data_IF_122991846079
#
_entry.id   IF_122991846079
#
_cell.length_a   1.000
_cell.length_b   1.000
_cell.length_c   1.000
_cell.angle_alpha   90.00
_cell.angle_beta   90.00
_cell.angle_gamma   90.00
#
_symmetry.space_group_name_H-M   'P 1'
#
loop_
_entity.id
_entity.type
_entity.pdbx_description
1 polymer ?
#
# COMPACT_ATOMS: atom_id res chain seq x y z
N UNK A 1 -20.13 -34.42 -35.49
CA UNK A 1 -21.02 -33.11 -34.79
C UNK A 1 -20.03 -31.63 -35.44
N UNK A 2 -20.16 -31.39 -36.45
CA UNK A 2 -19.03 -29.71 -36.69
C UNK A 2 -19.35 -28.74 -35.49
N UNK A 3 -18.37 -28.22 -34.57
CA UNK A 3 -17.97 -27.52 -33.20
C UNK A 3 -18.27 -26.40 -33.66
N UNK A 4 -19.59 -25.63 -33.21
CA UNK A 4 -20.09 -24.02 -33.77
C UNK A 4 -18.80 -23.63 -32.99
N UNK A 5 -18.20 -22.79 -34.31
CA UNK A 5 -16.88 -21.71 -34.00
C UNK A 5 -17.12 -20.62 -32.85
N UNK A 6 -16.90 -20.37 -32.07
CA UNK A 6 -16.97 -18.70 -31.37
C UNK A 6 -16.64 -17.48 -31.95
N UNK A 7 -17.42 -16.54 -31.83
CA UNK A 7 -16.87 -15.27 -32.33
C UNK A 7 -15.73 -14.76 -31.00
N UNK A 8 -14.53 -14.44 -31.72
CA UNK A 8 -14.01 -13.79 -30.28
C UNK A 8 -13.32 -12.23 -30.86
N UNK A 9 -13.79 -11.25 -30.46
CA UNK A 9 -13.98 -9.33 -30.62
C UNK A 9 -12.52 -9.17 -29.28
N UNK A 10 -12.01 -8.70 -29.87
CA UNK A 10 -10.73 -8.19 -28.98
C UNK A 10 -10.84 -6.56 -29.41
N UNK A 11 -10.87 -5.87 -27.91
CA UNK A 11 -11.41 -4.38 -27.88
C UNK A 11 -10.64 -3.53 -27.47
N UNK A 12 -9.87 -2.55 -28.21
CA UNK A 12 -9.20 -1.58 -27.35
C UNK A 12 -10.09 -0.70 -26.14
N UNK A 13 -9.83 -0.91 -25.01
CA UNK A 13 -10.78 -0.35 -24.01
C UNK A 13 -10.70 1.03 -24.09
N UNK A 14 -9.54 1.65 -24.51
CA UNK A 14 -9.42 3.26 -24.06
C UNK A 14 -9.92 4.05 -25.12
N UNK A 15 -10.07 3.24 -26.75
CA UNK A 15 -10.85 3.87 -27.89
C UNK A 15 -12.27 2.89 -28.48
N UNK A 16 -12.12 2.16 -27.42
CA UNK A 16 -13.70 1.39 -27.60
C UNK A 16 -13.86 0.58 -29.06
N UNK A 17 -12.74 0.50 -30.08
CA UNK A 17 -13.10 0.05 -31.04
C UNK A 17 -12.17 -1.08 -31.28
N UNK A 18 -12.83 -2.44 -32.08
CA UNK A 18 -12.16 -2.88 -32.17
C UNK A 18 -11.16 -3.44 -33.24
N UNK A 19 -9.97 -3.58 -32.07
CA UNK A 19 -8.95 -4.45 -32.76
C UNK A 19 -9.05 -5.56 -34.19
N UNK A 20 -9.75 -6.85 -33.13
CA UNK A 20 -9.60 -7.65 -34.38
C UNK A 20 -10.62 -8.40 -33.99
N UNK A 21 -11.24 -9.53 -35.20
CA UNK A 21 -12.53 -10.38 -34.93
C UNK A 21 -12.00 -11.46 -35.54
N UNK A 22 -11.89 -12.92 -34.79
CA UNK A 22 -11.41 -13.73 -35.04
C UNK A 22 -12.61 -14.91 -34.31
N UNK A 23 -12.69 -16.42 -35.20
CA UNK A 23 -13.52 -17.25 -34.99
C UNK A 23 -12.32 -18.79 -34.32
N UNK A 24 -12.89 -18.83 -33.06
CA UNK A 24 -12.36 -20.01 -32.43
C UNK A 24 -12.93 -21.41 -32.22
N UNK A 25 -12.36 -22.41 -32.18
CA UNK A 25 -13.15 -23.19 -31.30
C UNK A 25 -13.12 -23.39 -29.99
N UNK A 26 -14.44 -24.34 -29.06
CA UNK A 26 -14.71 -24.04 -27.44
C UNK A 26 -13.40 -24.36 -27.32
N UNK A 27 -12.56 -25.55 -27.63
CA UNK A 27 -11.10 -26.18 -27.36
C UNK A 27 -9.62 -25.19 -27.22
N UNK A 28 -9.91 -23.93 -28.03
CA UNK A 28 -8.56 -23.25 -27.97
C UNK A 28 -8.89 -21.77 -27.23
N UNK A 29 -10.16 -21.96 -26.32
CA UNK A 29 -10.22 -20.81 -25.22
C UNK A 29 -9.86 -21.59 -23.53
N UNK A 30 -9.72 -20.46 -23.26
CA UNK A 30 -8.89 -20.53 -21.52
C UNK A 30 -10.91 -21.19 -20.81
N UNK A 31 -10.72 -21.58 -20.18
CA UNK A 31 -12.04 -21.88 -19.24
C UNK A 31 -12.11 -20.62 -18.35
N UNK A 32 -11.20 -19.78 -18.46
CA UNK A 32 -11.49 -18.57 -17.44
C UNK A 32 -10.84 -17.55 -18.00
N UNK A 33 -10.92 -16.19 -18.51
CA UNK A 33 -10.72 -15.21 -18.54
C UNK A 33 -10.17 -14.58 -17.28
N UNK A 34 -8.73 -14.94 -16.56
CA UNK A 34 -8.16 -13.83 -15.45
C UNK A 34 -7.87 -12.60 -16.21
N UNK A 35 -8.28 -11.37 -15.32
CA UNK A 35 -7.37 -10.09 -15.91
C UNK A 35 -6.05 -10.24 -15.36
N UNK A 36 -5.16 -9.14 -16.26
CA UNK A 36 -4.20 -9.12 -16.27
C UNK A 36 -3.56 -10.07 -16.82
N UNK A 37 -4.25 -10.86 -18.29
CA UNK A 37 -3.40 -11.82 -18.92
C UNK A 37 -2.78 -10.66 -20.01
N UNK A 38 -1.25 -11.23 -20.68
CA UNK A 38 -0.56 -10.51 -21.81
C UNK A 38 -1.04 -11.36 -22.99
N UNK A 39 -1.29 -10.24 -24.01
CA UNK A 39 -1.45 -10.98 -25.22
C UNK A 39 -0.74 -10.10 -26.19
N UNK A 40 0.12 -10.73 -27.42
CA UNK A 40 0.59 -9.96 -28.32
C UNK A 40 -0.18 -10.38 -29.40
N UNK A 41 -0.65 -9.28 -29.97
CA UNK A 41 -1.11 -8.71 -31.19
C UNK A 41 -0.52 -8.09 -32.36
N UNK A 42 -0.11 -8.25 -33.32
CA UNK A 42 0.18 -7.77 -34.41
C UNK A 42 1.80 -6.96 -33.48
N UNK A 43 2.52 -8.17 -33.08
CA UNK A 43 4.07 -7.26 -32.34
C UNK A 43 3.78 -6.31 -31.20
N UNK A 44 2.57 -6.06 -31.00
CA UNK A 44 2.05 -5.07 -29.80
C UNK A 44 1.43 -5.82 -28.28
N UNK A 45 2.01 -5.01 -27.50
CA UNK A 45 1.48 -6.14 -25.60
C UNK A 45 0.58 -5.33 -25.73
N UNK A 46 -0.36 -6.62 -24.98
CA UNK A 46 -2.04 -6.09 -24.37
C UNK A 46 -2.32 -7.03 -23.10
N UNK A 47 -2.30 -6.11 -22.29
CA UNK A 47 -3.41 -6.93 -20.96
C UNK A 47 -4.63 -6.57 -21.02
N UNK A 48 -5.44 -8.18 -20.97
CA UNK A 48 -6.74 -8.31 -20.75
C UNK A 48 -7.29 -7.70 -19.61
N UNK A 49 -8.04 -6.50 -20.01
CA UNK A 49 -8.40 -5.75 -18.65
C UNK A 49 -10.48 -6.32 -18.47
N UNK A 50 -11.00 -6.92 -19.33
CA UNK A 50 -12.14 -7.82 -19.02
C UNK A 50 -12.39 -8.41 -20.21
N UNK A 51 -13.39 -9.20 -19.77
CA UNK A 51 -13.95 -10.57 -20.74
C UNK A 51 -15.64 -10.72 -20.33
N UNK A 52 -16.52 -10.36 -21.42
CA UNK A 52 -17.72 -10.45 -21.74
C UNK A 52 -17.98 -11.61 -22.61
N UNK A 53 -18.80 -12.84 -22.21
CA UNK A 53 -18.76 -13.76 -21.09
C UNK A 53 -17.66 -13.99 -20.20
N UNK A 54 -17.44 -13.77 -19.24
CA UNK A 54 -16.03 -14.42 -18.42
C UNK A 54 -15.37 -15.72 -18.52
N UNK A 55 -16.80 -16.51 -18.34
CA UNK A 55 -16.73 -17.67 -18.00
C UNK A 55 -16.67 -18.98 -19.47
N UNK A 56 -16.56 -19.77 -19.52
CA UNK A 56 -16.23 -20.28 -20.81
C UNK A 56 -17.94 -21.44 -21.55
N UNK A 57 -18.22 -21.71 -20.23
CA UNK A 57 -19.77 -22.33 -20.21
C UNK A 57 -20.82 -21.34 -20.75
N UNK A 58 -20.51 -20.02 -20.76
CA UNK A 58 -21.28 -18.97 -20.85
C UNK A 58 -20.95 -18.30 -22.17
N UNK A 59 -19.77 -18.24 -22.58
CA UNK A 59 -19.77 -18.36 -24.03
C UNK A 59 -19.46 -19.32 -25.24
N UNK A 60 -19.41 -20.59 -24.57
CA UNK A 60 -20.02 -21.68 -25.41
C UNK A 60 -21.76 -21.32 -25.58
N UNK A 61 -22.45 -21.42 -24.44
CA UNK A 61 -24.01 -21.04 -24.48
C UNK A 61 -24.35 -19.48 -25.53
N UNK A 62 -23.40 -18.69 -25.43
CA UNK A 62 -23.94 -17.58 -26.63
C UNK A 62 -23.03 -17.32 -27.80
N UNK A 63 -22.12 -18.09 -28.07
CA UNK A 63 -21.37 -18.36 -29.17
C UNK A 63 -20.28 -16.91 -29.57
N UNK A 64 -20.37 -16.32 -28.69
CA UNK A 64 -19.39 -14.85 -28.53
C UNK A 64 -18.80 -14.72 -27.27
N UNK A 65 -17.54 -13.90 -27.43
CA UNK A 65 -16.76 -13.77 -26.77
C UNK A 65 -15.89 -12.49 -26.91
N UNK A 66 -16.08 -11.05 -26.50
CA UNK A 66 -15.41 -9.69 -26.13
C UNK A 66 -14.43 -9.96 -25.11
N UNK A 67 -13.59 -9.79 -25.60
CA UNK A 67 -12.58 -8.86 -24.72
C UNK A 67 -11.68 -7.65 -24.86
N UNK A 68 -12.05 -6.42 -23.44
CA UNK A 68 -11.26 -5.84 -23.59
C UNK A 68 -10.02 -5.57 -23.75
N UNK A 69 -9.01 -5.05 -24.35
CA UNK A 69 -7.57 -5.09 -23.37
C UNK A 69 -7.17 -3.21 -23.67
N UNK A 70 -6.10 -3.14 -22.72
CA UNK A 70 -5.53 -1.89 -22.62
C UNK A 70 -3.94 -2.26 -23.46
N UNK A 71 -3.79 -1.46 -24.06
CA UNK A 71 -2.39 -1.57 -24.79
C UNK A 71 -1.35 -1.19 -23.72
N UNK A 72 -0.41 -2.10 -23.59
CA UNK A 72 0.65 -1.97 -22.69
C UNK A 72 2.18 -1.26 -23.48
N UNK A 73 1.77 0.09 -22.51
CA UNK A 73 2.74 1.01 -23.11
C UNK A 73 4.41 1.13 -21.73
N UNK A 74 5.25 0.41 -22.55
CA UNK A 74 6.51 0.43 -21.73
C UNK A 74 7.00 2.11 -21.33
N UNK A 75 6.05 2.81 -20.74
CA UNK A 75 6.90 4.24 -20.76
C UNK A 75 8.79 4.35 -20.12
N UNK A 76 9.14 5.12 -20.54
CA UNK A 76 10.99 5.04 -20.04
C UNK A 76 10.70 5.01 -18.80
N UNK A 77 11.19 3.52 -17.93
CA UNK A 77 11.15 3.15 -16.71
C UNK A 77 11.55 4.65 -15.75
N UNK A 78 12.35 5.71 -16.14
CA UNK A 78 13.28 6.80 -15.68
C UNK A 78 11.93 7.91 -15.37
N UNK A 79 10.92 7.63 -16.37
CA UNK A 79 9.61 8.40 -16.39
C UNK A 79 8.67 8.04 -15.15
N UNK A 80 8.79 6.93 -14.69
CA UNK A 80 8.05 6.03 -13.63
C UNK A 80 8.15 6.60 -12.53
N UNK A 81 7.41 7.33 -11.63
CA UNK A 81 7.30 8.24 -10.93
C UNK A 81 7.51 6.60 -9.71
N UNK A 82 7.91 7.14 -8.51
CA UNK A 82 7.88 5.55 -7.10
C UNK A 82 6.48 6.20 -6.35
N UNK A 83 5.48 5.50 -6.20
CA UNK A 83 4.22 5.51 -5.40
C UNK A 83 4.35 5.91 -3.88
N UNK A 84 5.38 5.22 -3.31
CA UNK A 84 5.97 5.63 -1.81
C UNK A 84 7.40 6.39 -1.72
N UNK A 85 7.38 7.04 -0.64
CA UNK A 85 8.77 7.88 -0.46
C UNK A 85 9.87 7.04 0.24
N UNK A 86 9.53 5.29 0.53
CA UNK A 86 10.38 4.85 1.11
C UNK A 86 10.31 3.13 1.07
N UNK A 87 10.87 2.33 1.38
CA UNK A 87 10.85 0.73 1.38
C UNK A 87 11.56 -0.13 2.56
N UNK A 88 11.23 -1.38 2.22
CA UNK A 88 12.30 -1.93 3.25
C UNK A 88 13.30 -2.25 2.41
N UNK A 89 14.60 -2.57 2.86
CA UNK A 89 15.82 -3.71 2.13
C UNK A 89 15.93 -4.95 2.34
N UNK A 90 14.53 -5.21 3.61
CA UNK A 90 14.56 -5.92 3.48
C UNK A 90 13.36 -6.59 2.84
N UNK A 91 13.40 -8.19 2.07
CA UNK A 91 12.54 -8.48 1.49
C UNK A 91 11.35 -9.62 1.97
N UNK A 92 12.12 -9.81 2.97
CA UNK A 92 11.28 -11.38 3.56
C UNK A 92 11.99 -11.98 3.41
N UNK A 93 11.47 -13.20 4.15
CA UNK A 93 12.08 -15.14 3.65
C UNK A 93 10.59 -15.48 3.53
N UNK A 94 11.15 -16.19 2.08
CA UNK A 94 9.77 -16.68 1.35
C UNK A 94 10.39 -18.06 1.08
N UNK A 95 9.67 -18.87 1.17
CA UNK A 95 10.12 -20.47 0.83
C UNK A 95 8.73 -20.62 0.01
N UNK A 96 8.81 -21.42 -0.85
CA UNK A 96 7.61 -22.05 -1.65
C UNK A 96 7.13 -21.37 -2.99
N UNK A 97 6.13 -22.28 -4.02
CA UNK A 97 5.75 -21.70 -5.20
C UNK A 97 4.40 -21.57 -4.48
N UNK A 98 3.81 -20.50 -4.83
CA UNK A 98 2.32 -20.13 -4.73
C UNK A 98 1.60 -20.60 -3.32
N UNK A 99 1.34 -19.03 -2.81
CA UNK A 99 0.35 -19.43 -2.00
C UNK A 99 -0.39 -20.06 -1.49
N UNK A 100 -1.48 -21.05 -0.74
CA UNK A 100 -2.38 -21.49 -1.29
C UNK A 100 -4.14 -20.82 -0.80
N UNK A 101 -4.74 -21.25 -1.33
CA UNK A 101 -6.16 -20.54 -0.59
C UNK A 101 -6.18 -20.29 0.74
N UNK A 102 -6.58 -19.02 1.03
CA UNK A 102 -6.87 -18.65 2.80
C UNK A 102 -6.31 -17.92 3.59
N UNK A 103 -4.65 -17.79 2.44
CA UNK A 103 -3.31 -17.15 3.01
C UNK A 103 -3.65 -15.28 2.98
N UNK A 104 -3.39 -14.69 3.42
CA UNK A 104 -3.14 -13.29 3.97
C UNK A 104 -2.32 -12.50 2.84
N UNK A 105 -2.60 -11.93 1.36
CA UNK A 105 -1.67 -11.32 0.29
C UNK A 105 -1.45 -10.02 0.69
N UNK A 106 -0.17 -9.86 0.28
CA UNK A 106 0.33 -8.07 0.89
C UNK A 106 1.09 -8.01 -0.83
N UNK A 107 1.24 -6.69 -0.90
CA UNK A 107 1.56 -6.07 -1.85
C UNK A 107 3.46 -6.15 -1.73
N UNK A 108 4.02 -6.08 -2.34
CA UNK A 108 5.92 -6.47 -1.97
C UNK A 108 5.91 -4.69 -0.89
N UNK A 109 5.28 -3.71 -1.52
CA UNK A 109 5.54 -2.42 -1.48
C UNK A 109 5.31 -2.00 -0.03
N UNK A 110 3.93 -3.10 0.82
CA UNK A 110 3.29 -3.04 1.59
C UNK A 110 4.52 -3.54 2.71
N UNK A 111 5.57 -4.30 2.61
CA UNK A 111 6.13 -5.12 3.44
C UNK A 111 6.99 -3.96 4.80
N UNK A 112 6.89 -4.14 5.89
CA UNK A 112 7.28 -3.35 6.79
C UNK A 112 6.86 -1.76 7.06
N UNK A 113 5.76 -0.96 5.88
CA UNK A 113 5.55 -0.11 5.89
C UNK A 113 5.13 0.95 7.12
N UNK A 114 4.02 0.04 7.69
CA UNK A 114 3.35 -0.07 9.58
C UNK A 114 3.91 -1.26 10.21
N UNK A 115 4.95 -1.20 11.09
CA UNK A 115 5.49 -1.87 11.80
C UNK A 115 5.73 -1.69 13.48
N UNK A 116 5.39 -2.72 13.96
CA UNK A 116 6.06 -2.40 15.69
C UNK A 116 7.93 -2.57 15.41
N UNK A 117 8.33 -2.06 16.01
CA UNK A 117 9.76 -2.24 16.38
C UNK A 117 9.99 -1.45 17.94
N UNK A 118 11.05 -2.27 18.41
CA UNK A 118 11.50 -2.05 19.47
C UNK A 118 12.29 -0.81 20.15
N UNK A 119 11.84 -0.26 20.90
CA UNK A 119 12.27 1.13 21.38
C UNK A 119 14.01 1.56 21.71
N UNK A 120 14.81 0.43 21.42
CA UNK A 120 16.33 0.25 21.26
C UNK A 120 16.56 1.20 20.00
N UNK A 121 15.67 0.92 18.95
CA UNK A 121 15.48 1.19 17.43
C UNK A 121 15.46 2.97 17.75
N UNK A 122 15.01 3.29 18.82
CA UNK A 122 14.65 4.84 18.28
C UNK A 122 15.57 6.14 17.91
N UNK A 123 16.89 5.93 17.89
CA UNK A 123 17.80 6.45 17.26
C UNK A 123 18.07 6.51 15.80
N UNK A 124 17.70 4.73 16.01
CA UNK A 124 17.63 4.30 13.78
C UNK A 124 16.11 5.01 13.59
N UNK A 125 15.27 4.92 14.15
CA UNK A 125 14.24 5.48 13.47
C UNK A 125 13.67 6.72 13.16
N UNK A 126 15.12 7.78 13.98
CA UNK A 126 14.76 8.82 14.01
C UNK A 126 15.78 9.43 12.65
N UNK A 127 17.44 8.61 12.60
CA UNK A 127 17.85 9.07 11.33
C UNK A 127 16.76 8.30 10.15
N UNK A 128 16.10 7.53 10.10
CA UNK A 128 14.97 7.01 8.88
C UNK A 128 14.19 7.91 8.63
N UNK A 129 13.63 8.32 9.53
CA UNK A 129 12.85 9.30 9.57
C UNK A 129 13.08 10.96 8.17
N UNK A 130 14.26 10.76 8.73
CA UNK A 130 15.26 12.30 8.45
C UNK A 130 15.58 11.91 7.18
N UNK A 131 15.80 10.65 6.34
CA UNK A 131 15.85 10.36 5.01
C UNK A 131 14.70 10.18 4.78
N UNK A 132 13.80 9.64 5.13
CA UNK A 132 11.92 10.12 4.16
C UNK A 132 11.88 10.88 4.35
N UNK A 133 12.16 12.69 4.84
CA UNK A 133 11.63 13.41 4.88
C UNK A 133 12.30 14.54 3.47
N UNK A 134 14.10 13.62 3.63
CA UNK A 134 14.36 14.74 2.83
C UNK A 134 13.86 13.59 0.73
N UNK A 135 13.50 12.77 0.84
CA UNK A 135 12.39 11.97 -0.23
C UNK A 135 11.89 12.78 -0.56
N UNK A 136 10.63 13.73 0.44
CA UNK A 136 9.15 14.42 0.82
C UNK A 136 9.90 15.57 0.13
N UNK A 137 11.06 16.40 0.78
CA UNK A 137 11.32 17.61 -0.24
C UNK A 137 11.90 17.74 -1.20
N UNK A 138 13.04 16.95 -1.77
CA UNK A 138 13.35 17.16 -3.00
C UNK A 138 13.08 16.14 -4.09
N UNK A 139 12.53 15.43 -4.09
CA UNK A 139 12.09 14.24 -4.85
C UNK A 139 10.39 14.23 -5.05
N UNK A 140 9.76 14.50 -4.79
CA UNK A 140 8.22 14.40 -4.55
C UNK A 140 7.97 15.13 -5.89
N UNK A 141 6.94 14.69 -7.12
CA UNK A 141 6.52 15.44 -8.38
C UNK A 141 5.39 14.91 -8.35
N UNK A 142 4.22 15.70 -8.16
CA UNK A 142 2.94 15.30 -8.44
C UNK A 142 2.31 14.40 -7.19
N UNK A 143 1.91 13.47 -7.03
CA UNK A 143 1.22 12.57 -6.34
C UNK A 143 2.62 11.47 -6.20
N UNK A 144 3.72 11.17 -7.03
CA UNK A 144 4.34 10.15 -6.40
C UNK A 144 5.75 11.03 -6.24
N UNK A 145 6.97 9.75 -6.26
CA UNK A 145 8.47 10.46 -6.28
C UNK A 145 9.36 10.35 -7.08
N UNK A 146 10.51 10.75 -7.24
CA UNK A 146 11.69 10.57 -8.51
C UNK A 146 12.66 9.75 -7.58
N UNK A 147 12.83 9.35 -7.12
CA UNK A 147 13.65 8.22 -5.63
C UNK A 147 12.62 8.12 -4.31
N UNK A 148 12.97 6.86 -3.69
CA UNK A 148 12.99 6.67 -2.30
C UNK A 148 13.74 6.35 -1.64
N UNK A 149 13.55 6.51 -0.16
CA UNK A 149 14.47 5.52 0.59
C UNK A 149 14.23 4.55 0.85
N UNK A 150 15.30 3.54 0.66
CA UNK A 150 15.67 2.18 1.17
C UNK A 150 15.88 1.98 2.91
N UNK A 151 15.26 1.53 3.57
CA UNK A 151 15.45 1.27 5.22
C UNK A 151 16.51 0.57 5.22
N UNK A 152 17.52 0.16 5.96
CA UNK A 152 17.81 -0.92 6.38
C UNK A 152 18.34 -0.92 8.25
N UNK A 153 18.18 0.18 8.88
CA UNK A 153 18.94 0.60 10.03
C UNK A 153 17.79 -0.06 11.20
N UNK A 154 17.27 -0.63 10.86
CA UNK A 154 16.57 -1.91 12.00
C UNK A 154 15.94 -3.14 11.24
N UNK A 155 17.06 -3.95 11.00
CA UNK A 155 16.48 -5.72 10.08
C UNK A 155 16.28 -6.07 11.72
N UNK A 156 16.04 -6.43 12.65
CA UNK A 156 15.36 -6.85 13.36
C UNK A 156 14.75 -6.41 14.46
N UNK A 157 13.61 -5.90 13.97
CA UNK A 157 12.59 -5.15 15.11
C UNK A 157 12.38 -5.40 16.39
N UNK A 158 12.40 -6.47 16.50
CA UNK A 158 12.06 -7.78 17.92
C UNK A 158 13.76 -7.94 18.22
N UNK A 159 14.84 -7.92 17.93
CA UNK A 159 15.79 -7.83 18.61
C UNK A 159 16.32 -8.18 20.17
N UNK A 160 15.53 -7.40 20.74
CA UNK A 160 15.82 -7.92 22.28
C UNK A 160 14.52 -7.69 23.05
N UNK A 161 13.27 -8.81 22.36
CA UNK A 161 12.09 -9.27 22.38
C UNK A 161 12.08 -10.58 22.68
N UNK A 162 10.93 -11.04 23.30
CA UNK A 162 10.93 -12.32 23.55
C UNK A 162 9.37 -12.26 23.77
N UNK A 163 8.41 -12.15 22.41
CA UNK A 163 6.79 -12.07 22.56
C UNK A 163 6.42 -13.61 21.68
N UNK A 164 5.45 -13.81 22.13
CA UNK A 164 4.95 -15.08 21.29
C UNK A 164 3.45 -14.59 20.63
N UNK A 165 3.32 -15.01 19.56
CA UNK A 165 2.39 -14.21 18.67
C UNK A 165 1.05 -14.40 19.92
N UNK A 166 1.13 -16.05 20.46
CA UNK A 166 -0.46 -15.92 21.50
C UNK A 166 -0.29 -14.74 22.30
N UNK A 167 0.73 -14.35 22.82
CA UNK A 167 0.61 -13.16 24.06
C UNK A 167 0.09 -11.98 23.12
N UNK A 168 0.32 -12.11 22.12
CA UNK A 168 -0.17 -10.66 21.11
C UNK A 168 -1.64 -10.56 20.89
N UNK A 169 -2.38 -11.86 20.74
CA UNK A 169 -3.83 -12.15 20.65
C UNK A 169 -4.52 -12.52 21.68
N UNK A 170 -4.23 -11.87 22.95
CA UNK A 170 -4.62 -11.78 24.22
C UNK A 170 -4.97 -10.23 24.34
N UNK A 171 -3.80 -9.70 23.71
CA UNK A 171 -4.52 -7.50 23.85
C UNK A 171 -5.17 -7.52 22.25
N UNK A 172 -4.77 -8.20 21.28
CA UNK A 172 -5.43 -8.07 19.87
C UNK A 172 -5.97 -9.21 19.17
N UNK A 173 -7.34 -9.72 20.12
CA UNK A 173 -7.84 -10.83 19.64
C UNK A 173 -8.18 -11.40 18.31
N UNK A 174 -8.60 -12.24 17.37
CA UNK A 174 -8.17 -12.75 16.36
C UNK A 174 -9.96 -12.76 16.20
N UNK A 175 -10.35 -12.38 15.13
CA UNK A 175 -11.62 -12.85 14.37
C UNK A 175 -11.46 -14.13 13.27
N UNK A 176 -10.88 -13.69 12.21
CA UNK A 176 -10.10 -15.06 11.64
C UNK A 176 -8.83 -15.29 11.83
N UNK A 177 -8.08 -16.02 11.49
CA UNK A 177 -7.08 -16.26 11.42
C UNK A 177 -7.01 -16.97 9.73
N UNK A 178 -5.83 -16.32 9.28
CA UNK A 178 -5.17 -16.69 7.91
C UNK A 178 -4.22 -18.04 7.76
N UNK A 179 -4.13 -19.04 7.07
CA UNK A 179 -3.07 -19.95 6.98
C UNK A 179 -1.67 -19.06 7.27
N UNK A 180 -1.72 -18.64 6.15
CA UNK A 180 0.53 -17.79 5.75
C UNK A 180 0.02 -16.25 5.37
N UNK A 181 1.20 -15.67 5.39
CA UNK A 181 0.97 -14.70 4.89
C UNK A 181 2.29 -15.16 3.04
N UNK A 182 1.79 -14.27 2.10
CA UNK A 182 1.89 -14.39 0.95
C UNK A 182 2.57 -13.07 0.11
N UNK A 183 2.92 -12.91 -0.71
CA UNK A 183 3.22 -11.75 -1.85
C UNK A 183 1.95 -11.71 -2.91
N UNK A 184 1.29 -11.02 -3.59
CA UNK A 184 0.23 -10.99 -4.53
C UNK A 184 0.90 -11.14 -5.99
N UNK A 185 2.01 -10.92 -6.29
CA UNK A 185 2.50 -11.20 -7.86
C UNK A 185 3.46 -12.34 -7.93
N UNK A 186 5.02 -12.48 -6.82
CA UNK A 186 5.74 -12.97 -6.95
C UNK A 186 5.55 -14.51 -6.69
N UNK A 187 4.22 -15.21 -6.22
CA UNK A 187 4.20 -16.82 -5.59
C UNK A 187 5.14 -17.07 -4.46
N UNK A 188 5.56 -16.87 -3.28
CA UNK A 188 6.04 -17.19 -2.25
C UNK A 188 5.13 -16.87 -0.94
N UNK A 189 5.76 -17.95 0.07
CA UNK A 189 5.16 -18.03 1.72
C UNK A 189 6.06 -17.76 1.99
N UNK A 190 5.95 -16.69 3.19
CA UNK A 190 6.80 -16.47 3.78
C UNK A 190 6.67 -17.66 4.95
N UNK A 191 7.75 -17.91 5.18
CA UNK A 191 8.94 -19.33 6.14
C UNK A 191 7.81 -18.52 8.34
N UNK A 192 7.43 -19.59 8.45
CA UNK A 192 7.21 -19.30 9.79
C UNK A 192 6.09 -17.76 9.81
N UNK A 193 5.33 -17.89 9.00
CA UNK A 193 4.65 -16.73 9.27
C UNK A 193 3.28 -16.88 9.54
N UNK A 194 2.47 -15.53 10.32
CA UNK A 194 1.43 -15.36 10.88
C UNK A 194 0.33 -14.37 10.16
N UNK A 195 -0.61 -14.51 10.22
CA UNK A 195 -1.62 -13.35 9.83
C UNK A 195 -2.74 -13.92 10.61
N UNK A 196 -3.68 -12.42 11.11
CA UNK A 196 -4.91 -12.76 11.59
C UNK A 196 -5.97 -11.53 11.82
N UNK A 197 -7.05 -11.49 11.49
CA UNK A 197 -7.76 -10.45 11.67
C UNK A 197 -8.32 -10.16 12.55
N UNK A 198 -8.22 -8.86 13.26
CA UNK A 198 -8.76 -8.79 14.70
C UNK A 198 -10.16 -8.55 15.08
N UNK A 199 -10.96 -8.29 15.93
CA UNK A 199 -12.30 -8.16 15.86
C UNK A 199 -13.04 -6.63 16.00
N UNK A 200 -11.39 -6.04 15.51
CA UNK A 200 -11.87 -4.46 15.30
C UNK A 200 -11.60 -4.42 13.21
N UNK A 201 -11.46 -5.45 12.67
CA UNK A 201 -11.05 -5.43 11.29
C UNK A 201 -9.72 -4.89 11.34
N UNK A 202 -8.94 -4.86 11.48
CA UNK A 202 -7.18 -4.87 11.58
C UNK A 202 -6.69 -6.24 11.29
N UNK A 203 -5.91 -5.91 10.33
CA UNK A 203 -5.37 -7.59 9.97
C UNK A 203 -3.65 -6.62 10.30
N UNK A 204 -3.19 -8.52 11.71
CA UNK A 204 -2.26 -8.13 12.44
C UNK A 204 -1.39 -9.26 11.24
N UNK A 205 0.02 -8.82 11.12
CA UNK A 205 0.83 -10.27 10.39
C UNK A 205 2.08 -9.91 10.60
N UNK A 206 3.22 -10.72 9.91
CA UNK A 206 4.54 -11.18 10.15
C UNK A 206 4.93 -12.41 10.39
N UNK A 207 6.35 -12.25 10.85
CA UNK A 207 6.86 -13.86 10.92
C UNK A 207 7.58 -14.04 12.40
N UNK A 208 8.01 -15.15 12.81
CA UNK A 208 8.41 -15.76 13.65
C UNK A 208 10.13 -16.24 13.43
N UNK A 209 10.89 -16.69 14.47
CA UNK A 209 11.84 -17.34 14.12
C UNK A 209 11.29 -19.13 14.91
N UNK A 210 12.58 -20.05 14.51
CA UNK A 210 12.07 -21.28 14.74
C UNK A 210 11.44 -21.79 15.75
N UNK A 211 11.26 -20.33 17.16
CA UNK A 211 10.82 -20.73 18.25
C UNK A 211 9.63 -19.86 18.72
N UNK A 212 8.67 -19.28 17.19
CA UNK A 212 7.26 -18.68 17.43
C UNK A 212 7.60 -17.12 18.27
N UNK A 213 8.59 -16.97 18.28
CA UNK A 213 9.38 -15.74 19.07
C UNK A 213 8.95 -14.42 17.66
N UNK A 214 8.17 -13.41 17.74
CA UNK A 214 7.96 -12.56 16.39
C UNK A 214 9.20 -11.84 16.40
N UNK A 215 9.40 -12.23 15.02
CA UNK A 215 11.05 -11.25 14.50
C UNK A 215 10.65 -9.77 13.78
N UNK A 216 9.07 -9.86 13.34
CA UNK A 216 8.97 -8.68 12.39
C UNK A 216 6.88 -8.92 12.79
N UNK A 217 6.21 -7.78 13.36
CA UNK A 217 4.98 -7.66 13.42
C UNK A 217 5.03 -6.04 12.25
N UNK A 218 3.68 -6.40 11.82
CA UNK A 218 2.87 -5.17 10.98
C UNK A 218 1.63 -5.36 10.94
N UNK A 219 0.33 -4.23 10.52
CA UNK A 219 -0.73 -4.08 10.88
C UNK A 219 -1.04 -3.05 9.44
N UNK A 220 -2.54 -3.27 9.18
CA UNK A 220 -3.22 -2.51 7.40
C UNK A 220 -3.56 -1.18 7.97
N UNK A 221 -3.41 -0.25 7.00
CA UNK A 221 -3.86 0.83 7.28
C UNK A 221 -5.28 1.30 6.59
N UNK A 222 -6.16 -0.42 6.52
CA UNK A 222 -7.07 -0.12 6.47
C UNK A 222 -8.04 0.62 7.51
N UNK A 223 -9.01 1.64 7.01
CA UNK A 223 -9.43 2.57 7.87
C UNK A 223 -11.11 2.16 8.03
N UNK A 224 -11.31 1.29 9.34
CA UNK A 224 -12.40 0.99 10.42
C UNK A 224 -12.62 1.93 11.46
N UNK A 225 -13.61 2.37 11.04
CA UNK A 225 -14.07 3.91 12.00
C UNK A 225 -14.79 3.27 12.98
N UNK A 226 -15.42 2.04 13.02
CA UNK A 226 -16.34 1.73 14.26
C UNK A 226 -16.04 1.24 15.75
N UNK A 227 -14.53 1.15 15.72
CA UNK A 227 -14.00 0.46 16.71
C UNK A 227 -12.57 1.54 17.17
N UNK A 228 -11.95 2.65 16.65
CA UNK A 228 -11.10 3.43 16.92
C UNK A 228 -10.54 3.43 18.02
N UNK A 229 -11.49 4.13 18.91
CA UNK A 229 -11.35 4.26 20.24
C UNK A 229 -11.04 3.06 20.99
N UNK A 230 -11.75 1.94 20.90
CA UNK A 230 -11.58 0.18 21.67
C UNK A 230 -9.35 0.16 20.90
N UNK A 231 -10.06 0.25 20.14
CA UNK A 231 -8.57 -0.18 19.63
C UNK A 231 -7.27 0.37 19.74
N UNK A 232 -7.21 1.63 19.69
CA UNK A 232 -6.41 2.17 20.28
C UNK A 232 -5.90 2.09 21.42
N UNK A 233 -6.83 2.17 22.40
CA UNK A 233 -6.96 1.46 23.60
C UNK A 233 -5.91 0.55 23.74
N UNK A 234 -6.39 -0.48 22.69
CA UNK A 234 -5.49 -1.95 23.18
C UNK A 234 -4.15 -1.93 22.45
N UNK A 235 -3.66 -0.98 21.37
CA UNK A 235 -2.75 -0.36 21.16
C UNK A 235 -1.69 0.25 21.89
N UNK A 236 -1.90 0.94 22.33
CA UNK A 236 -1.42 1.92 23.62
C UNK A 236 -0.98 0.60 24.34
N UNK A 237 -1.87 -0.23 25.32
CA UNK A 237 -1.50 -1.20 26.09
C UNK A 237 -0.17 -2.18 25.61
N UNK A 238 -0.56 -2.17 24.14
CA UNK A 238 0.25 -3.21 23.98
C UNK A 238 1.41 -2.75 23.66
N UNK A 239 1.64 -1.33 23.19
CA UNK A 239 2.97 -0.76 22.51
C UNK A 239 3.72 -0.28 24.06
N UNK A 240 3.03 0.33 25.31
CA UNK A 240 3.54 0.46 26.54
C UNK A 240 3.87 -1.25 27.13
N UNK A 241 3.14 -2.06 26.94
CA UNK A 241 3.43 -3.48 27.71
C UNK A 241 4.68 -4.02 27.45
N UNK A 242 5.08 -3.83 26.26
CA UNK A 242 5.89 -5.10 25.29
C UNK A 242 7.24 -3.50 24.57
N UNK A 243 6.82 -2.21 25.26
CA UNK A 243 8.13 -1.82 24.98
C UNK A 243 8.43 -1.50 23.66
N UNK A 244 7.41 -0.72 22.65
CA UNK A 244 7.59 -1.05 21.26
C UNK A 244 7.14 0.54 20.85
N UNK A 245 7.50 0.57 20.04
CA UNK A 245 6.88 1.99 19.04
C UNK A 245 5.93 1.07 18.18
N UNK A 246 4.62 1.86 17.75
CA UNK A 246 4.18 1.54 16.26
C UNK A 246 4.54 2.56 15.10
N UNK A 247 5.17 2.52 14.18
CA UNK A 247 5.86 3.28 13.05
C UNK A 247 5.10 3.26 11.87
N UNK A 248 4.44 4.24 11.72
CA UNK A 248 3.99 4.46 10.31
C UNK A 248 5.81 5.56 9.40
N UNK A 249 6.34 4.40 8.65
CA UNK A 249 7.64 5.26 7.99
C UNK A 249 6.87 5.84 6.90
N UNK A 250 6.02 5.78 5.75
CA UNK A 250 5.50 6.71 4.74
C UNK A 250 4.88 7.97 5.46
N UNK A 251 4.66 8.11 6.69
CA UNK A 251 4.47 9.13 7.41
C UNK A 251 5.24 9.89 8.22
N UNK A 252 6.37 9.22 8.75
CA UNK A 252 7.24 9.63 9.60
C UNK A 252 6.69 9.81 11.20
N UNK A 253 5.80 8.53 11.35
CA UNK A 253 4.88 8.57 12.55
C UNK A 253 5.62 7.84 13.15
N UNK A 254 5.63 7.91 14.57
CA UNK A 254 5.94 6.82 15.64
C UNK A 254 4.92 7.23 16.92
N UNK A 255 4.54 6.10 17.34
CA UNK A 255 3.31 6.45 18.68
C UNK A 255 4.00 4.79 19.53
N UNK A 256 3.95 5.40 20.69
CA UNK A 256 4.07 4.75 22.05
C UNK A 256 3.13 4.91 23.50
N UNK A 257 2.18 3.87 23.73
CA UNK A 257 1.96 3.96 24.99
C UNK A 257 0.78 4.66 25.29
N UNK A 258 0.35 5.68 24.09
CA UNK A 258 -0.65 7.20 24.00
C UNK A 258 -1.80 6.41 23.31
N UNK A 259 -2.86 6.70 24.01
CA UNK A 259 -4.24 6.56 23.71
C UNK A 259 -4.88 7.51 22.80
N UNK A 260 -4.70 8.70 22.93
CA UNK A 260 -4.88 10.23 22.54
C UNK A 260 -4.12 9.80 20.97
N UNK A 261 -3.03 9.40 21.02
CA UNK A 261 -2.26 9.76 19.67
C UNK A 261 -3.04 8.42 19.05
N UNK A 262 -3.13 7.27 19.03
CA UNK A 262 -4.20 6.32 19.02
C UNK A 262 -4.88 6.44 17.52
N UNK A 263 -5.50 7.71 18.54
CA UNK A 263 -6.84 7.58 18.44
C UNK A 263 -6.72 8.60 16.96
N UNK A 264 -6.06 9.81 17.34
CA UNK A 264 -5.57 11.14 16.10
C UNK A 264 -5.43 10.07 15.19
N UNK A 265 -4.23 9.28 15.08
CA UNK A 265 -3.63 8.14 14.20
C UNK A 265 -4.74 7.63 13.54
N UNK A 266 -5.92 6.60 14.35
CA UNK A 266 -6.60 5.50 13.40
C UNK A 266 -7.92 6.28 12.79
N UNK A 267 -8.70 7.43 14.10
CA UNK A 267 -9.67 8.53 13.53
C UNK A 267 -9.81 8.86 11.83
N UNK A 268 -10.68 9.20 11.50
CA UNK A 268 -10.47 9.73 9.99
C UNK A 268 -10.98 11.23 10.25
N UNK A 269 -11.37 11.28 11.52
CA UNK A 269 -12.48 12.54 11.83
C UNK A 269 -11.63 13.75 12.14
N UNK A 270 -10.62 13.54 12.78
CA UNK A 270 -9.30 14.36 13.06
C UNK A 270 -8.65 14.59 11.77
N UNK A 271 -8.44 13.59 10.88
CA UNK A 271 -7.59 13.78 9.33
C UNK A 271 -9.14 14.90 8.78
N UNK A 272 -9.76 14.43 8.50
CA UNK A 272 -10.94 15.08 7.75
C UNK A 272 -10.76 16.79 8.16
N UNK A 273 -11.40 17.28 9.48
CA UNK A 273 -11.30 18.48 10.28
C UNK A 273 -9.50 19.24 9.98
N UNK A 274 -9.04 18.31 10.24
CA UNK A 274 -7.55 18.62 9.64
C UNK A 274 -7.45 19.42 8.36
N UNK A 275 -7.64 18.49 7.78
CA UNK A 275 -8.05 19.32 6.03
C UNK A 275 -8.82 20.27 6.05
N UNK A 276 -10.13 20.42 6.28
CA UNK A 276 -11.07 21.33 6.48
C UNK A 276 -10.83 22.71 7.05
N UNK A 277 -9.99 22.60 8.34
CA UNK A 277 -9.58 23.63 9.16
C UNK A 277 -8.17 23.97 8.38
N UNK A 278 -7.39 23.50 7.61
CA UNK A 278 -6.14 23.80 7.05
C UNK A 278 -6.23 24.59 5.73
N UNK A 279 -7.77 23.77 5.00
CA UNK A 279 -8.13 24.90 3.99
C UNK A 279 -9.02 26.07 3.92
N UNK A 280 -9.30 26.56 5.21
CA UNK A 280 -10.11 28.09 5.77
C UNK A 280 -8.79 28.72 6.47
N UNK A 281 -7.01 27.63 6.47
CA UNK A 281 -6.60 28.74 7.35
C UNK A 281 -5.87 29.50 6.00
N UNK A 282 -5.43 28.67 4.88
CA UNK A 282 -4.26 28.75 3.61
C UNK A 282 -5.04 30.13 2.23
N UNK A 283 -6.75 29.50 2.61
CA UNK A 283 -7.55 30.35 1.01
C UNK A 283 -7.36 32.03 1.05
N UNK A 284 -6.84 32.63 0.50
CA UNK A 284 -5.97 34.25 0.33
C UNK A 284 -4.88 34.71 0.74
N UNK A 285 -4.14 33.86 1.87
CA UNK A 285 -2.97 34.44 1.91
C UNK A 285 -1.98 34.77 1.09
N UNK A 286 -0.90 35.59 1.34
CA UNK A 286 -0.01 35.98 0.49
C UNK A 286 1.08 35.11 1.17
N UNK A 287 2.14 34.11 0.27
CA UNK A 287 3.02 33.33 0.39
C UNK A 287 4.53 33.55 -0.57
N UNK A 288 5.39 33.37 0.09
CA UNK A 288 6.64 33.53 -0.39
C UNK A 288 6.92 31.72 -0.86
N UNK A 289 7.22 31.54 -2.09
CA UNK A 289 8.03 30.70 -3.09
C UNK A 289 8.86 29.73 -1.81
N UNK A 290 9.46 28.82 -1.82
CA UNK A 290 10.61 28.32 -1.04
C UNK A 290 11.79 28.47 -2.27
N UNK A 291 11.52 27.83 -3.11
CA UNK A 291 11.98 27.68 -4.34
C UNK A 291 12.21 28.84 -5.39
N UNK A 292 11.73 29.51 -5.54
CA UNK A 292 11.78 30.55 -6.21
C UNK A 292 11.72 32.06 -5.86
N UNK A 293 11.63 32.62 -4.74
CA UNK A 293 11.07 33.34 -3.99
C UNK A 293 9.61 34.51 -4.27
N UNK A 294 9.31 34.12 -5.17
CA UNK A 294 7.81 34.21 -6.09
C UNK A 294 6.66 34.31 -4.55
N UNK A 295 6.19 36.02 -4.43
CA UNK A 295 5.25 35.95 -3.94
C UNK A 295 3.78 35.55 -4.20
N UNK A 296 2.87 35.28 -3.94
CA UNK A 296 1.85 35.01 -4.45
C UNK A 296 0.48 34.65 -3.68
N UNK A 297 -0.70 34.67 -3.68
CA UNK A 297 -2.19 34.33 -3.41
C UNK A 297 -2.31 33.36 -3.28
N UNK A 298 -2.72 31.99 -2.12
CA UNK A 298 -3.00 30.92 -2.35
C UNK A 298 -4.36 30.57 -2.72
N UNK A 299 -5.14 29.89 -3.47
CA UNK A 299 -6.67 29.85 -4.05
C UNK A 299 -6.82 28.48 -3.49
N UNK A 300 -6.37 27.65 -3.51
CA UNK A 300 -6.23 26.31 -3.14
C UNK A 300 -5.63 25.75 -1.97
N UNK A 301 -5.48 24.21 -1.10
CA UNK A 301 -4.54 23.82 -0.09
C UNK A 301 -3.58 23.10 -0.95
N UNK A 302 -3.53 23.27 -2.47
CA UNK A 302 -2.14 23.40 -3.17
C UNK A 302 -1.75 24.06 -3.49
N UNK A 303 -0.51 24.38 -2.75
CA UNK A 303 0.56 25.60 -2.97
C UNK A 303 1.56 25.44 -4.40
N UNK A 304 0.79 25.49 -5.69
CA UNK A 304 1.61 25.48 -6.72
C UNK A 304 1.97 26.92 -6.84
N UNK A 305 3.37 26.88 -6.88
CA UNK A 305 4.19 28.44 -6.84
C UNK A 305 3.45 28.72 -8.52
N UNK A 306 2.59 30.15 -9.12
CA UNK A 306 2.57 30.31 -10.21
C UNK A 306 3.20 30.04 -11.32
N UNK A 307 4.60 30.92 -10.79
CA UNK A 307 5.84 31.11 -11.54
C UNK A 307 6.97 29.58 -12.03
N UNK A 308 6.78 28.90 -11.00
CA UNK A 308 7.97 27.50 -11.30
C UNK A 308 6.95 26.26 -10.89
N UNK A 309 5.84 26.42 -10.63
CA UNK A 309 5.49 24.94 -10.58
C UNK A 309 5.51 24.24 -9.48
N UNK A 310 6.30 24.60 -8.82
CA UNK A 310 6.45 24.09 -7.23
C UNK A 310 5.71 24.03 -6.24
N UNK A 311 4.75 22.65 -6.42
CA UNK A 311 3.84 22.19 -5.26
C UNK A 311 4.31 21.77 -3.67
N UNK A 312 3.81 23.19 -2.79
CA UNK A 312 4.02 22.86 -1.63
C UNK A 312 2.95 22.34 -0.78
N UNK A 313 2.91 21.50 0.40
CA UNK A 313 2.00 21.20 0.88
C UNK A 313 1.72 21.92 2.14
N UNK A 314 0.37 22.10 2.77
CA UNK A 314 0.23 23.01 4.30
C UNK A 314 1.01 22.40 5.54
N UNK A 315 1.17 21.03 5.41
CA UNK A 315 2.31 20.61 6.58
C UNK A 315 3.67 21.11 6.95
N UNK A 316 3.90 21.80 6.02
CA UNK A 316 5.62 22.89 6.22
C UNK A 316 5.27 24.05 6.25
N UNK A 317 4.46 24.94 7.38
CA UNK A 317 4.71 26.08 7.88
C UNK A 317 6.06 25.97 8.05
N UNK A 318 7.00 26.52 8.18
CA UNK A 318 7.94 27.46 8.50
C UNK A 318 7.51 27.91 10.43
N UNK A 319 8.31 27.60 11.03
CA UNK A 319 8.04 28.06 12.51
C UNK A 319 6.26 28.16 13.12
N UNK A 320 5.62 27.33 12.90
CA UNK A 320 4.67 27.18 13.94
C UNK A 320 3.75 25.73 14.09
N UNK A 321 4.95 24.78 14.45
CA UNK A 321 3.98 23.64 15.05
C UNK A 321 5.35 22.35 15.21
N UNK A 322 5.81 22.56 16.75
CA UNK A 322 6.68 22.16 17.09
C UNK A 322 5.44 20.55 17.75
N UNK A 323 5.68 19.23 16.72
CA UNK A 323 5.29 18.11 17.66
C UNK A 323 6.77 17.56 18.26
N UNK A 324 6.73 17.25 19.43
CA UNK A 324 7.86 16.82 19.73
C UNK A 324 8.18 15.75 19.25
N UNK A 325 9.26 15.82 18.55
CA UNK A 325 9.84 15.39 17.73
C UNK A 325 11.15 14.08 18.18
#
# INVERSE_FOLDING_TARGET
>A
MDMKKIRVELVDSSKKSVITTSKRLPSELPDKFELVMILEIMGEEWSVVGADPMEKSEIIKTGRLRIELAKISYDNPNNTLFSLPTISDDPGVLEGETGPEGNFVIHEDDWRQLEFVSTIYEGSIAEEFEDIRIIYMNHRVGIGFKKLHVRNRSPLPFSDKSIQVMAIKEILPSRKDFNDLSYYQNGGVFSNSFAWETVWGKIIWGHTDKNNMIQVMCITDNYEHQHAITFSQKMAKLTDKYDLFFVDWRKGVKIKGSEELFIKYFSREEKMKAYAELDKVWKGKERECPKCKTVFTSVQNIGGCPKCGFVFFASHPANSFQYPF
#
